data_IF_518548007811
#
_entry.id   IF_518548007811
#
_cell.length_a   1.000
_cell.length_b   1.000
_cell.length_c   1.000
_cell.angle_alpha   90.00
_cell.angle_beta   90.00
_cell.angle_gamma   90.00
#
_symmetry.space_group_name_H-M   'P 1'
#
loop_
_entity.id
_entity.type
_entity.pdbx_description
1 polymer ?
#
# COMPACT_ATOMS: atom_id res chain seq x y z
N UNK A 1 -9.67 21.27 2.24
CA UNK A 1 -8.66 20.20 2.92
C UNK A 1 -7.67 20.27 2.18
N UNK A 2 -6.42 20.14 2.69
CA UNK A 2 -5.57 20.68 2.24
C UNK A 2 -5.03 19.38 1.36
N UNK A 3 -4.29 19.12 0.18
CA UNK A 3 -3.53 18.31 -0.32
C UNK A 3 -2.76 17.37 0.57
N UNK A 4 -3.20 16.70 1.19
CA UNK A 4 -1.63 15.59 1.87
C UNK A 4 -0.48 15.30 0.48
N UNK A 5 -0.06 15.89 0.52
CA UNK A 5 1.34 15.74 -0.32
C UNK A 5 2.27 14.89 0.26
N UNK A 6 2.18 13.44 0.06
CA UNK A 6 3.49 12.61 0.39
C UNK A 6 4.97 13.58 0.02
N UNK A 7 5.92 13.31 0.12
CA UNK A 7 7.32 13.54 -0.05
C UNK A 7 7.31 13.07 -1.62
N UNK A 8 7.01 14.26 -2.98
CA UNK A 8 6.89 14.05 -3.80
C UNK A 8 8.19 13.30 -4.98
N UNK A 9 9.48 14.35 -4.51
CA UNK A 9 11.23 14.01 -4.85
C UNK A 9 11.37 12.51 -4.15
N UNK A 10 10.61 11.93 -2.77
CA UNK A 10 11.20 10.44 -2.00
C UNK A 10 10.37 9.72 -3.26
N UNK A 11 8.88 10.07 -3.73
CA UNK A 11 8.22 9.21 -4.02
C UNK A 11 8.70 9.39 -5.71
N UNK A 12 8.96 10.21 -6.47
CA UNK A 12 9.93 9.91 -7.87
C UNK A 12 10.96 9.14 -7.66
N UNK A 13 11.43 9.30 -6.69
CA UNK A 13 12.87 8.09 -6.56
C UNK A 13 12.37 6.90 -6.49
N UNK A 14 11.14 6.39 -5.54
CA UNK A 14 10.62 4.98 -5.63
C UNK A 14 9.99 4.60 -6.83
N UNK A 15 9.10 5.47 -7.32
CA UNK A 15 8.46 5.00 -8.30
C UNK A 15 8.66 5.01 -9.83
N UNK A 16 9.93 5.71 -9.90
CA UNK A 16 10.02 6.09 -11.19
C UNK A 16 8.98 7.09 -12.41
N UNK A 17 8.72 6.30 -13.33
CA UNK A 17 8.00 6.75 -14.22
C UNK A 17 6.24 6.32 -14.05
N UNK A 18 6.18 5.31 -12.78
CA UNK A 18 4.59 4.83 -12.45
C UNK A 18 4.09 5.89 -12.18
N UNK A 19 2.48 5.83 -12.58
CA UNK A 19 1.71 6.61 -11.92
C UNK A 19 0.71 6.28 -10.73
N UNK A 20 0.24 6.96 -10.07
CA UNK A 20 -0.43 7.06 -9.16
C UNK A 20 -1.79 6.64 -9.26
N UNK A 21 -2.53 5.54 -9.07
CA UNK A 21 -3.67 5.07 -9.28
C UNK A 21 -4.62 5.06 -7.93
N UNK A 22 -3.88 4.80 -6.74
CA UNK A 22 -4.78 5.21 -5.73
C UNK A 22 -4.04 5.90 -4.77
N UNK A 23 -3.77 6.56 -3.58
CA UNK A 23 -3.44 6.72 -2.20
C UNK A 23 -4.00 6.88 -1.11
N UNK A 24 -4.06 6.23 -0.23
CA UNK A 24 -4.15 6.21 1.12
C UNK A 24 -3.49 7.06 1.87
N UNK A 25 -3.84 7.91 2.67
CA UNK A 25 -3.37 8.54 3.37
C UNK A 25 -4.14 8.02 5.06
N UNK A 26 -2.96 7.64 5.85
CA UNK A 26 -3.11 7.47 7.30
C UNK A 26 -2.37 8.80 8.22
N UNK A 27 -2.90 9.54 8.68
CA UNK A 27 -2.32 10.68 9.62
C UNK A 27 -2.05 9.77 10.80
N UNK A 28 -2.50 9.05 10.86
CA UNK A 28 -2.01 7.84 12.67
C UNK A 28 -2.08 6.90 12.19
N UNK A 29 -0.69 5.77 11.97
CA UNK A 29 -0.71 4.65 11.78
C UNK A 29 -0.61 3.81 12.67
N UNK A 30 0.18 2.47 12.40
CA UNK A 30 -0.28 1.31 13.63
C UNK A 30 1.01 1.99 15.14
N UNK A 31 2.03 2.64 14.09
CA UNK A 31 3.29 3.03 15.44
C UNK A 31 2.57 4.57 15.44
N UNK A 32 1.36 5.58 15.54
CA UNK A 32 0.77 6.28 15.06
C UNK A 32 1.74 7.21 14.52
N UNK A 33 2.61 7.35 13.52
CA UNK A 33 2.86 8.31 12.73
C UNK A 33 2.16 7.87 11.59
N UNK A 34 2.58 9.17 10.55
CA UNK A 34 1.70 9.60 9.16
C UNK A 34 2.55 8.12 8.05
N UNK A 35 1.68 7.79 7.39
CA UNK A 35 1.81 6.82 6.61
C UNK A 35 1.15 7.03 5.06
N UNK A 36 1.36 7.17 4.11
CA UNK A 36 0.81 6.83 2.39
C UNK A 36 1.35 5.85 2.26
N UNK A 37 0.26 5.29 1.67
CA UNK A 37 0.45 3.71 1.02
C UNK A 37 -0.18 4.02 -0.48
N UNK A 38 0.66 3.79 -1.48
CA UNK A 38 0.32 4.56 -2.82
C UNK A 38 0.36 3.02 -3.54
N UNK A 39 -0.98 2.69 -4.50
CA UNK A 39 -0.72 2.13 -5.54
C UNK A 39 -0.33 2.54 -6.71
N UNK A 40 0.85 2.06 -7.18
CA UNK A 40 1.75 2.62 -8.62
C UNK A 40 1.21 1.58 -9.69
N UNK A 41 1.11 2.18 -11.04
CA UNK A 41 0.76 1.72 -12.06
C UNK A 41 1.76 1.96 -13.03
N UNK A 42 2.40 0.49 -13.82
CA UNK A 42 3.06 1.43 -14.66
C UNK A 42 2.82 0.95 -16.28
N UNK A 43 3.13 1.41 -17.22
CA UNK A 43 2.63 1.17 -18.91
C UNK A 43 2.67 -0.32 -19.30
N UNK A 44 3.78 -1.27 -18.79
CA UNK A 44 3.92 -2.55 -19.01
C UNK A 44 2.71 -3.46 -18.19
N UNK A 45 1.82 -2.25 -17.38
CA UNK A 45 0.75 -2.95 -16.92
C UNK A 45 1.08 -3.58 -15.45
N UNK A 46 2.13 -3.69 -14.83
CA UNK A 46 2.95 -4.27 -13.64
C UNK A 46 2.21 -3.12 -12.64
N UNK A 47 1.88 -3.66 -11.10
CA UNK A 47 1.85 -2.85 -10.56
C UNK A 47 2.72 -3.30 -9.77
N UNK A 48 2.99 -1.93 -8.63
CA UNK A 48 3.75 -1.97 -7.15
C UNK A 48 3.26 -1.09 -6.46
N UNK A 49 3.68 -1.01 -5.07
CA UNK A 49 3.11 -0.52 -3.71
C UNK A 49 4.31 0.03 -3.26
N UNK A 50 4.24 1.82 -3.07
CA UNK A 50 5.30 2.32 -2.53
C UNK A 50 4.51 2.96 -0.80
N UNK A 51 5.06 2.51 -0.35
CA UNK A 51 4.76 2.78 1.51
C UNK A 51 6.15 4.54 1.65
N UNK A 52 5.33 5.88 1.80
CA UNK A 52 6.49 6.46 2.81
C UNK A 52 5.94 6.74 3.95
N UNK A 53 6.77 6.95 4.71
CA UNK A 53 6.29 7.15 6.21
C UNK A 53 7.45 7.87 6.81
N UNK A 54 5.94 8.88 7.64
CA UNK A 54 6.81 10.25 8.33
C UNK A 54 6.64 10.65 9.55
N UNK A 55 8.02 10.20 10.60
CA UNK A 55 8.00 10.21 11.77
C UNK A 55 8.43 11.62 12.44
N UNK A 56 8.12 12.65 11.95
CA UNK A 56 8.49 14.02 12.19
C UNK A 56 9.85 14.31 12.08
N UNK A 57 10.67 13.47 12.17
CA UNK A 57 12.31 13.88 12.41
C UNK A 57 12.81 12.89 10.92
N UNK A 58 11.96 11.76 10.52
CA UNK A 58 12.83 11.31 9.41
C UNK A 58 11.88 10.62 8.31
N UNK A 59 11.85 11.18 7.29
CA UNK A 59 10.69 10.80 5.88
C UNK A 59 11.64 9.35 5.68
N UNK A 60 10.90 8.29 5.73
CA UNK A 60 11.62 7.16 4.97
C UNK A 60 10.35 6.58 3.76
N UNK A 61 11.09 5.53 2.61
CA UNK A 61 10.32 4.84 1.58
C UNK A 61 10.50 3.85 1.57
N UNK A 62 9.03 2.93 0.86
CA UNK A 62 10.20 1.74 0.48
C UNK A 62 9.14 1.26 -0.66
N UNK A 63 9.89 0.22 -1.61
CA UNK A 63 8.78 -0.03 -2.52
C UNK A 63 8.19 -1.79 -2.57
N UNK A 64 7.23 -2.26 -2.24
CA UNK A 64 6.73 -3.45 -2.22
C UNK A 64 6.61 -3.96 -3.62
N UNK A 65 6.78 -5.28 -3.61
CA UNK A 65 6.47 -5.79 -5.31
C UNK A 65 5.34 -7.12 -4.75
N UNK A 66 4.38 -6.89 -5.59
CA UNK A 66 3.55 -8.20 -5.61
C UNK A 66 3.79 -8.90 -6.13
N UNK A 67 3.21 -10.42 -5.45
CA UNK A 67 3.76 -11.42 -5.79
C UNK A 67 2.16 -11.82 -7.06
N UNK A 68 3.15 -12.61 -8.22
CA UNK A 68 1.79 -13.40 -9.02
C UNK A 68 1.13 -14.45 -8.29
N UNK A 69 0.03 -13.95 -8.93
CA UNK A 69 -1.81 -14.34 -8.21
C UNK A 69 -2.39 -14.92 -9.21
N UNK A 70 -2.52 -16.20 -9.61
CA UNK A 70 -3.49 -16.95 -10.49
C UNK A 70 -4.26 -17.70 -9.83
N UNK A 71 -4.98 -18.26 -8.57
CA UNK A 71 -5.73 -18.48 -7.56
C UNK A 71 -6.11 -17.47 -6.72
N UNK A 72 -7.78 -17.62 -6.08
CA UNK A 72 -8.08 -16.70 -4.59
C UNK A 72 -7.48 -17.38 -3.36
N UNK A 73 -6.59 -18.38 -3.30
CA UNK A 73 -6.33 -18.46 -2.19
C UNK A 73 -4.46 -18.18 -2.57
N UNK A 74 -3.97 -18.34 -3.59
CA UNK A 74 -2.74 -17.19 -3.75
C UNK A 74 -2.83 -16.18 -3.24
N UNK A 75 -4.21 -15.20 -3.75
CA UNK A 75 -4.91 -13.54 -3.06
C UNK A 75 -4.76 -13.41 -1.77
N UNK A 76 -5.69 -14.54 -1.19
CA UNK A 76 -5.97 -14.09 -0.12
C UNK A 76 -4.49 -14.31 0.59
N UNK A 77 -3.39 -15.42 0.61
CA UNK A 77 -2.20 -15.32 1.34
C UNK A 77 -1.58 -14.40 0.93
N UNK A 78 -1.41 -13.58 -0.70
CA UNK A 78 -1.11 -12.21 -0.39
C UNK A 78 -1.18 -11.17 0.26
N UNK A 79 -2.62 -11.12 0.30
CA UNK A 79 -3.36 -10.39 1.45
C UNK A 79 -2.89 -10.25 2.83
N UNK A 80 -2.57 -11.46 3.14
CA UNK A 80 -1.93 -12.02 4.22
C UNK A 80 -0.56 -11.14 5.11
N UNK A 81 0.24 -11.62 3.58
CA UNK A 81 1.53 -11.55 3.89
C UNK A 81 1.55 -9.97 3.73
N UNK A 82 0.91 -8.80 2.91
CA UNK A 82 1.18 -7.36 2.94
C UNK A 82 0.35 -7.19 4.00
N UNK A 83 -0.53 -7.62 4.46
CA UNK A 83 -1.25 -6.95 6.24
C UNK A 83 0.28 -7.22 7.19
N UNK A 84 0.29 -8.32 7.59
CA UNK A 84 1.84 -8.92 8.35
C UNK A 84 2.51 -8.66 8.08
N UNK A 85 3.24 -9.13 7.11
CA UNK A 85 4.76 -8.76 6.82
C UNK A 85 4.87 -7.16 6.73
N UNK A 86 4.51 -6.47 5.59
CA UNK A 86 4.33 -4.90 5.22
C UNK A 86 4.03 -4.13 6.05
N UNK A 87 2.43 -4.32 6.94
CA UNK A 87 1.87 -3.46 7.66
C UNK A 87 1.36 -2.84 6.79
N UNK A 88 0.65 -2.69 5.63
CA UNK A 88 -0.32 -2.51 4.63
C UNK A 88 -1.78 -2.45 5.76
N UNK A 89 -2.39 -1.47 5.88
CA UNK A 89 -3.87 -0.93 5.79
C UNK A 89 -5.03 -2.11 5.27
N UNK A 90 -5.71 -2.09 6.11
CA UNK A 90 -7.25 -3.58 4.95
C UNK A 90 -7.90 -2.48 4.35
N UNK A 91 -7.70 -1.24 4.76
CA UNK A 91 -8.22 -0.34 3.59
C UNK A 91 -7.87 -0.36 1.79
N UNK A 92 -6.59 0.11 2.12
CA UNK A 92 -5.50 -0.23 0.83
C UNK A 92 -5.35 -1.48 0.24
N UNK A 93 -5.78 -2.36 1.25
CA UNK A 93 -5.80 -3.82 0.62
C UNK A 93 -7.08 -4.07 0.03
N UNK A 94 -8.03 -3.36 0.03
CA UNK A 94 -9.16 -3.71 0.01
C UNK A 94 -9.48 -3.03 -1.53
N UNK A 95 -8.69 -1.61 -1.80
CA UNK A 95 -8.39 -0.88 -2.67
C UNK A 95 -7.36 -2.18 -4.11
N UNK A 96 -6.47 -2.21 -3.98
CA UNK A 96 -5.41 -2.85 -3.96
C UNK A 96 -6.18 -4.23 -4.99
N UNK A 97 -6.88 -5.23 -4.20
CA UNK A 97 -7.23 -6.24 -4.76
C UNK A 97 -8.93 -6.07 -5.15
N UNK A 98 -9.58 -4.73 -5.25
CA UNK A 98 -11.09 -4.62 -5.20
C UNK A 98 -11.87 -5.51 -4.35
N UNK A 99 -11.93 -5.86 -3.26
CA UNK A 99 -12.72 -5.76 -2.61
C UNK A 99 -12.96 -5.03 -1.42
N UNK A 100 -14.46 -5.31 -0.39
CA UNK A 100 -14.40 -4.48 0.16
C UNK A 100 -13.40 -4.94 1.88
N UNK A 101 -13.60 -3.54 2.43
CA UNK A 101 -12.70 -3.74 3.62
C UNK A 101 -12.84 -4.78 4.64
N UNK A 102 -14.39 -5.04 4.77
CA UNK A 102 -15.11 -5.93 5.72
C UNK A 102 -14.23 -7.40 5.07
N UNK A 103 -14.19 -7.72 3.75
CA UNK A 103 -14.23 -8.82 2.77
C UNK A 103 -12.51 -9.33 3.37
N UNK A 104 -11.73 -8.03 3.60
CA UNK A 104 -10.33 -8.16 3.62
C UNK A 104 -10.02 -8.22 5.14
N UNK A 105 -10.76 -7.72 5.70
CA UNK A 105 -10.78 -8.70 7.53
C UNK A 105 -11.07 -9.68 7.90
N UNK A 106 -11.90 -9.61 6.79
CA UNK A 106 -12.82 -11.48 7.32
C UNK A 106 -11.06 -12.70 6.90
N UNK A 107 -10.57 -12.34 5.60
CA UNK A 107 -9.44 -13.46 5.28
C UNK A 107 -8.41 -12.59 6.16
N UNK A 108 -7.98 -12.11 6.93
CA UNK A 108 -6.70 -11.61 7.55
C UNK A 108 -7.16 -12.55 9.25
N UNK A 109 -8.66 -12.26 9.52
CA UNK A 109 -8.92 -13.21 10.78
C UNK A 109 -8.36 -14.98 10.54
N UNK A 110 -8.74 -15.29 9.41
CA UNK A 110 -8.86 -16.82 9.14
C UNK A 110 -7.81 -17.66 8.86
N UNK A 111 -6.53 -17.36 9.33
CA UNK A 111 -5.51 -17.15 9.59
C UNK A 111 -4.41 -16.83 11.01
#
# INVERSE_FOLDING_TARGET
MGEVEYNEKLFKKLAGDGEVEFCNYMPRSATGMRKWEIKVRYDDGSCKIVVISDSGFNITGKVIEINPITTREERNAEIIRLYREEGLSQVFLGNLFNLSQPSVSIIIKQK
#
